data_IF_086347413562
#
_entry.id   IF_086347413562
#
_cell.length_a   1.000
_cell.length_b   1.000
_cell.length_c   1.000
_cell.angle_alpha   90.00
_cell.angle_beta   90.00
_cell.angle_gamma   90.00
#
_symmetry.space_group_name_H-M   'P 1'
#
loop_
_entity.id
_entity.type
_entity.pdbx_description
1 polymer ?
#
# COMPACT_ATOMS: atom_id res chain seq x y z
N UNK A 1 -0.85 17.00 -12.26
CA UNK A 1 -1.29 16.37 -13.68
C UNK A 1 -0.35 15.73 -13.85
N UNK A 2 0.46 15.27 -13.23
CA UNK A 2 1.57 13.54 -14.16
C UNK A 2 1.11 12.18 -12.70
N UNK A 3 1.03 12.96 -11.06
CA UNK A 3 0.72 11.70 -10.64
C UNK A 3 -1.07 11.23 -11.19
N UNK A 4 -1.88 11.52 -11.55
CA UNK A 4 -3.25 11.17 -12.38
C UNK A 4 -2.81 10.22 -13.10
N UNK A 5 -1.86 10.97 -14.16
CA UNK A 5 -1.76 10.02 -15.41
C UNK A 5 -0.90 8.71 -14.93
N UNK A 6 -0.39 8.69 -14.09
CA UNK A 6 0.58 7.75 -13.07
C UNK A 6 -0.24 6.36 -12.67
N UNK A 7 -1.56 7.61 -11.98
CA UNK A 7 -2.14 6.70 -11.42
C UNK A 7 -3.46 5.74 -12.00
N UNK A 8 -3.13 6.63 -13.03
CA UNK A 8 -4.30 5.86 -14.49
C UNK A 8 -3.82 4.66 -15.63
N UNK A 9 -2.43 4.88 -15.29
CA UNK A 9 -1.26 3.48 -15.74
C UNK A 9 -1.10 2.51 -15.00
N UNK A 10 -0.54 2.90 -13.71
CA UNK A 10 -0.24 1.78 -13.03
C UNK A 10 -1.15 1.75 -12.02
N UNK A 11 -2.09 2.06 -11.74
CA UNK A 11 -3.42 2.29 -10.53
C UNK A 11 -3.64 0.41 -10.24
N UNK A 12 -4.03 -0.13 -11.29
CA UNK A 12 -4.60 -1.25 -10.64
C UNK A 12 -3.16 -2.55 -9.90
N UNK A 13 -2.04 -2.18 -11.26
CA UNK A 13 -0.66 -2.82 -10.30
C UNK A 13 -0.67 -2.64 -9.20
N UNK A 14 -0.70 -1.29 -8.63
CA UNK A 14 0.15 -0.18 -7.42
C UNK A 14 -1.18 -0.82 -6.25
N UNK A 15 -2.31 -0.94 -6.83
CA UNK A 15 -3.62 -1.43 -5.72
C UNK A 15 -3.33 -2.83 -5.71
N UNK A 16 -2.80 -3.87 -6.31
CA UNK A 16 -2.71 -5.05 -6.53
C UNK A 16 -1.70 -5.44 -5.18
N UNK A 17 -0.22 -4.54 -5.21
CA UNK A 17 0.65 -5.01 -4.63
C UNK A 17 0.25 -3.99 -3.12
N UNK A 18 -0.42 -2.81 -2.89
CA UNK A 18 -0.63 -2.74 -2.04
C UNK A 18 -1.67 -3.63 -0.82
N UNK A 19 -2.61 -4.26 -2.09
CA UNK A 19 -3.62 -5.32 -1.30
C UNK A 19 -2.51 -6.55 -0.68
N UNK A 20 -2.24 -6.96 -1.08
CA UNK A 20 -0.97 -8.29 -1.22
C UNK A 20 -0.46 -7.75 0.10
N UNK A 21 0.67 -6.33 0.02
CA UNK A 21 1.75 -6.46 1.24
C UNK A 21 1.04 -5.96 2.00
N UNK A 22 -0.23 -5.07 1.82
CA UNK A 22 -0.62 -4.23 2.96
C UNK A 22 -1.75 -5.40 4.00
N UNK A 23 -1.84 -6.43 3.27
CA UNK A 23 -2.54 -8.15 3.73
C UNK A 23 -1.64 -8.43 5.04
N UNK A 24 -1.02 -8.96 4.44
CA UNK A 24 0.28 -9.20 5.15
C UNK A 24 0.67 -8.92 6.19
N UNK A 25 1.23 -7.13 5.69
CA UNK A 25 1.85 -5.92 7.09
C UNK A 25 0.36 -6.08 8.13
N UNK A 26 -0.50 -6.12 7.36
CA UNK A 26 -1.60 -6.19 8.92
C UNK A 26 -2.14 -7.73 9.68
N UNK A 27 -1.87 -8.67 9.05
CA UNK A 27 -1.93 -10.02 9.57
C UNK A 27 -0.82 -9.99 10.95
N UNK A 28 0.96 -9.73 10.52
CA UNK A 28 1.79 -9.17 11.92
C UNK A 28 1.73 -7.88 12.39
N UNK A 29 1.20 -7.18 11.81
CA UNK A 29 1.55 -5.77 12.88
C UNK A 29 0.26 -5.73 13.55
N UNK A 30 -1.00 -5.75 13.56
CA UNK A 30 -2.27 -6.00 14.38
C UNK A 30 -3.05 -7.56 14.93
N UNK A 31 -2.19 -8.78 14.55
CA UNK A 31 -2.79 -10.06 13.97
C UNK A 31 -3.30 -10.23 15.55
N UNK A 32 -3.22 -9.79 17.21
CA UNK A 32 -4.02 -9.15 18.19
C UNK A 32 -4.77 -8.86 17.85
N UNK A 33 -4.88 -7.65 17.11
CA UNK A 33 -6.00 -6.67 17.04
C UNK A 33 -7.10 -7.71 16.02
N UNK A 34 -6.66 -8.68 15.58
CA UNK A 34 -7.79 -9.19 14.73
C UNK A 34 -8.20 -10.67 15.06
N UNK A 35 -7.29 -11.45 15.77
CA UNK A 35 -7.06 -12.38 16.09
C UNK A 35 -7.17 -13.04 17.86
N UNK A 36 -6.56 -11.68 18.44
CA UNK A 36 -6.84 -11.83 19.86
C UNK A 36 -7.45 -10.77 20.75
N UNK A 37 -7.28 -10.16 21.71
CA UNK A 37 -8.39 -9.37 22.52
C UNK A 37 -7.82 -8.23 22.55
N UNK A 38 -7.05 -7.61 21.74
CA UNK A 38 -6.59 -5.88 21.25
C UNK A 38 -7.65 -5.61 20.87
N UNK A 39 -7.39 -4.39 21.30
CA UNK A 39 -8.47 -3.41 20.10
C UNK A 39 -7.70 -2.91 18.73
N UNK A 40 -8.48 -3.30 17.61
CA UNK A 40 -8.40 -3.22 15.97
C UNK A 40 -7.83 -1.49 15.76
N UNK A 41 -7.14 -1.28 15.41
CA UNK A 41 -6.35 0.37 15.21
C UNK A 41 -6.48 0.43 14.16
N UNK A 42 -8.03 1.26 13.68
CA UNK A 42 -7.85 1.12 12.13
C UNK A 42 -7.10 2.21 11.38
N UNK A 43 -6.68 3.34 11.86
CA UNK A 43 -5.59 4.52 11.48
C UNK A 43 -4.32 3.56 11.07
N UNK A 44 -3.42 3.20 11.78
CA UNK A 44 -2.56 2.07 11.54
C UNK A 44 -2.87 0.98 10.21
N UNK A 45 -4.01 0.10 9.89
CA UNK A 45 -4.60 -0.59 9.42
C UNK A 45 -4.96 0.05 7.68
N UNK A 46 -5.38 1.37 7.82
CA UNK A 46 -5.21 2.31 6.80
C UNK A 46 -3.86 2.65 6.29
N UNK A 47 -2.98 3.12 6.92
CA UNK A 47 -1.41 3.54 6.20
C UNK A 47 -0.69 1.94 5.73
N UNK A 48 -1.61 0.70 6.42
CA UNK A 48 -0.46 -0.33 6.04
C UNK A 48 -0.92 -0.24 4.44
N UNK A 49 -2.00 -0.04 4.19
CA UNK A 49 -2.22 -0.21 2.39
C UNK A 49 -1.99 0.76 1.90
N UNK A 50 -2.15 2.09 2.57
CA UNK A 50 -1.74 3.63 1.33
C UNK A 50 -0.10 3.44 1.63
N UNK A 51 0.83 3.29 2.49
CA UNK A 51 2.29 3.09 2.30
C UNK A 51 2.34 2.59 0.65
N UNK A 52 2.45 1.13 0.49
CA UNK A 52 2.70 0.54 -0.37
C UNK A 52 2.54 0.97 -2.19
N UNK A 53 0.70 1.30 -1.79
CA UNK A 53 0.25 1.55 -2.93
C UNK A 53 0.93 3.50 -3.37
N UNK A 54 1.80 3.95 -2.14
CA UNK A 54 2.23 5.23 -3.19
C UNK A 54 3.88 4.72 -3.38
N UNK A 55 4.49 3.92 -2.49
CA UNK A 55 5.83 3.53 -2.69
C UNK A 55 6.06 2.93 -4.21
N UNK A 56 5.14 2.00 -4.68
CA UNK A 56 4.86 1.63 -5.75
C UNK A 56 4.88 2.83 -6.69
N UNK A 57 3.86 3.39 -6.65
CA UNK A 57 4.21 4.69 -7.59
C UNK A 57 4.78 5.84 -7.83
N UNK A 58 5.75 5.40 -6.94
CA UNK A 58 6.80 6.27 -6.51
C UNK A 58 8.55 5.68 -7.33
N UNK A 59 7.99 4.64 -7.22
CA UNK A 59 8.74 3.80 -8.00
C UNK A 59 8.93 3.63 -9.37
N UNK A 60 7.83 3.62 -9.54
CA UNK A 60 7.45 3.83 -11.31
C UNK A 60 8.05 4.74 -12.03
N UNK A 61 7.35 6.23 -11.25
CA UNK A 61 7.99 7.32 -11.56
C UNK A 61 9.69 7.30 -11.91
N UNK A 62 10.49 6.77 -11.04
CA UNK A 62 11.92 6.56 -10.91
C UNK A 62 12.68 5.54 -12.38
N UNK A 63 11.79 4.58 -12.45
CA UNK A 63 11.87 3.83 -13.40
C UNK A 63 11.89 4.37 -14.55
N UNK A 64 10.94 5.67 -14.84
CA UNK A 64 11.55 5.99 -16.29
C UNK A 64 12.20 7.51 -16.37
N UNK A 65 12.99 7.36 -15.52
CA UNK A 65 14.37 8.02 -15.10
C UNK A 65 15.61 7.55 -15.14
N UNK A 66 15.93 6.73 -15.31
CA UNK A 66 16.66 5.64 -15.40
C UNK A 66 17.03 5.46 -16.90
N UNK A 67 18.61 6.21 -17.67
CA UNK A 67 18.75 6.37 -18.50
C UNK A 67 19.13 4.53 -19.10
#
# INVERSE_FOLDING_TARGET
MIFQELVKVHGLKAGQVALTVGTLLILVNQYDGIFGQENFLLLPALITYVVPFLVFLLGKRKEGVGC
#
